data_IF_750043461113
#
_entry.id   IF_750043461113
#
_cell.length_a   1.000
_cell.length_b   1.000
_cell.length_c   1.000
_cell.angle_alpha   90.00
_cell.angle_beta   90.00
_cell.angle_gamma   90.00
#
_symmetry.space_group_name_H-M   'P 1'
#
loop_
_entity.id
_entity.type
_entity.pdbx_description
1 polymer ?
#
# COMPACT_ATOMS: atom_id res chain seq x y z
N UNK A 1 17.09 9.60 -4.22
CA UNK A 1 16.38 10.03 -3.07
C UNK A 1 15.15 8.91 -2.93
N UNK A 2 14.20 9.43 -1.72
CA UNK A 2 12.97 9.01 -1.70
C UNK A 2 12.20 9.42 -1.40
N UNK A 3 10.87 9.25 -2.28
CA UNK A 3 9.75 10.20 -2.39
C UNK A 3 8.70 9.44 -1.66
N UNK A 4 7.83 9.97 -0.92
CA UNK A 4 6.61 9.68 -0.53
C UNK A 4 5.16 9.91 -1.21
N UNK A 5 4.57 9.49 -2.18
CA UNK A 5 3.45 9.79 -2.77
C UNK A 5 1.96 9.06 -1.81
N UNK A 6 0.84 9.85 -1.80
CA UNK A 6 -0.01 9.56 -1.20
C UNK A 6 -1.28 10.14 -2.06
N UNK A 7 -1.74 8.89 -2.67
CA UNK A 7 -2.91 8.84 -3.47
C UNK A 7 -4.49 9.09 -2.73
N UNK A 8 -5.41 10.25 -2.98
CA UNK A 8 -6.10 10.07 -2.02
C UNK A 8 -7.11 10.60 -3.63
N UNK A 9 -8.57 10.10 -3.27
CA UNK A 9 -9.83 9.79 -3.80
C UNK A 9 -10.66 10.74 -2.92
N UNK A 10 -11.68 11.83 -3.61
CA UNK A 10 -13.04 11.89 -2.51
C UNK A 10 -13.74 10.86 -3.30
N UNK A 11 -13.83 10.11 -4.53
CA UNK A 11 -15.16 9.62 -4.28
C UNK A 11 -14.69 8.08 -3.89
N UNK A 12 -15.30 8.01 -2.77
CA UNK A 12 -15.15 6.46 -1.99
C UNK A 12 -16.32 5.97 -1.97
N UNK A 13 -16.45 4.60 -2.51
CA UNK A 13 -18.34 4.43 -2.68
C UNK A 13 -18.12 3.56 -0.91
N UNK A 14 -17.82 3.13 0.12
CA UNK A 14 -18.27 3.00 1.74
C UNK A 14 -18.19 4.15 2.46
N UNK A 15 -17.23 4.79 1.78
CA UNK A 15 -17.35 6.16 2.87
C UNK A 15 -16.58 7.59 1.95
N UNK A 16 -17.79 8.33 1.65
CA UNK A 16 -17.80 9.37 0.55
C UNK A 16 -16.81 10.25 1.37
N UNK A 17 -15.87 11.05 0.66
CA UNK A 17 -14.95 12.26 1.08
C UNK A 17 -14.17 11.85 2.14
N UNK A 18 -13.94 10.80 2.30
CA UNK A 18 -12.47 9.55 3.25
C UNK A 18 -11.99 10.61 3.75
N UNK A 19 -10.75 11.04 2.84
CA UNK A 19 -10.05 11.96 2.99
C UNK A 19 -9.68 12.87 3.67
N UNK A 20 -10.95 13.64 3.53
CA UNK A 20 -11.92 15.06 4.37
C UNK A 20 -12.56 14.68 5.39
N UNK A 21 -12.40 13.49 6.09
CA UNK A 21 -13.23 12.69 7.71
C UNK A 21 -11.96 13.39 8.67
N UNK A 22 -13.17 13.92 9.43
CA UNK A 22 -12.03 14.68 10.80
C UNK A 22 -12.35 13.69 11.89
N UNK A 23 -10.60 13.75 12.31
CA UNK A 23 -10.55 12.59 13.85
C UNK A 23 -9.34 13.90 14.26
N UNK A 24 -9.87 14.56 15.56
CA UNK A 24 -9.61 15.31 16.49
C UNK A 24 -9.28 16.54 15.93
N UNK A 25 -10.27 17.15 15.52
CA UNK A 25 -10.08 18.37 14.26
C UNK A 25 -9.08 18.35 13.41
N UNK A 26 -8.99 17.23 12.64
CA UNK A 26 -7.60 16.84 11.09
C UNK A 26 -8.53 16.77 10.73
N UNK A 27 -8.49 16.48 9.21
CA UNK A 27 -8.92 15.74 8.19
C UNK A 27 -7.81 14.29 7.81
N UNK A 28 -8.23 13.49 8.17
CA UNK A 28 -7.79 12.22 7.74
C UNK A 28 -6.77 12.18 6.98
N UNK A 29 -6.50 12.46 5.87
CA UNK A 29 -5.10 13.00 4.86
C UNK A 29 -4.17 13.28 5.74
N UNK A 30 -4.70 13.95 6.78
CA UNK A 30 -3.34 15.32 7.53
C UNK A 30 -2.31 14.38 8.28
N UNK A 31 -3.21 12.89 8.84
CA UNK A 31 -2.75 12.29 9.79
C UNK A 31 -1.60 11.39 8.98
N UNK A 32 -2.19 10.74 7.82
CA UNK A 32 -1.69 10.00 6.83
C UNK A 32 -0.14 10.52 6.23
N UNK A 33 -0.43 12.33 6.27
CA UNK A 33 0.90 13.22 5.44
C UNK A 33 1.65 13.56 6.65
N UNK A 34 1.39 13.74 8.00
CA UNK A 34 2.30 13.75 9.01
C UNK A 34 2.79 12.49 9.24
N UNK A 35 2.39 11.29 9.12
CA UNK A 35 2.75 9.78 9.46
C UNK A 35 4.07 9.60 8.29
N UNK A 36 4.00 9.89 7.16
CA UNK A 36 4.77 10.06 5.81
C UNK A 36 6.04 11.29 5.89
N UNK A 37 5.71 12.20 6.68
CA UNK A 37 6.64 13.09 6.79
C UNK A 37 8.05 12.76 8.28
N UNK A 38 7.51 12.02 8.91
CA UNK A 38 8.33 11.38 10.28
C UNK A 38 8.77 10.19 9.34
N UNK A 39 9.07 9.50 7.89
CA UNK A 39 9.47 8.97 7.80
C UNK A 39 11.35 9.34 6.96
N UNK A 40 11.35 10.57 6.94
CA UNK A 40 12.31 11.31 6.64
C UNK A 40 12.74 10.81 5.10
N UNK A 41 11.70 11.02 4.27
CA UNK A 41 11.39 10.82 3.34
C UNK A 41 12.32 12.15 2.56
N UNK A 42 12.77 12.63 1.19
CA UNK A 42 13.22 13.68 0.47
C UNK A 42 12.33 14.67 -0.01
N UNK A 43 10.55 13.72 -0.16
CA UNK A 43 9.51 14.76 -0.65
C UNK A 43 8.55 13.68 0.16
N UNK A 44 7.23 14.79 0.25
CA UNK A 44 6.07 13.97 0.83
C UNK A 44 4.72 15.05 -0.27
N UNK A 45 4.02 13.89 -1.26
CA UNK A 45 3.47 14.65 -1.48
C UNK A 45 1.99 14.31 -1.83
N UNK A 46 0.84 15.01 -1.85
CA UNK A 46 -0.37 14.03 -1.62
C UNK A 46 -0.96 14.76 -3.03
N UNK A 47 -1.64 13.22 -3.69
CA UNK A 47 -1.91 13.45 -4.90
C UNK A 47 -3.91 13.18 -5.09
N UNK A 48 -4.12 14.03 -5.79
CA UNK A 48 -5.37 14.25 -5.96
C UNK A 48 -5.98 14.41 -6.72
N UNK A 49 -7.42 14.30 -7.35
CA UNK A 49 -8.13 14.72 -8.01
C UNK A 49 -9.76 15.76 -8.16
N UNK A 50 -9.54 15.76 -6.52
CA UNK A 50 -10.44 16.83 -6.05
C UNK A 50 -9.86 17.85 -5.59
N UNK A 51 -10.40 19.13 -6.14
CA UNK A 51 -10.15 20.63 -5.57
C UNK A 51 -10.01 20.48 -3.82
N UNK A 52 -11.19 19.97 -3.48
CA UNK A 52 -11.37 19.89 -1.59
C UNK A 52 -10.21 19.38 -0.92
N UNK A 53 -9.45 18.64 -1.59
CA UNK A 53 -8.58 17.46 -0.95
C UNK A 53 -7.23 18.34 -1.16
N UNK A 54 -7.06 19.00 -2.48
CA UNK A 54 -6.00 19.79 -2.46
C UNK A 54 -5.94 21.28 -1.93
N UNK A 55 -6.97 21.60 -1.77
CA UNK A 55 -6.89 22.88 -0.69
C UNK A 55 -6.88 22.71 0.98
N UNK A 56 -7.69 21.55 1.04
CA UNK A 56 -7.20 21.20 2.63
C UNK A 56 -6.18 20.51 3.05
N UNK A 57 -5.24 20.31 1.64
CA UNK A 57 -3.18 19.84 1.76
C UNK A 57 -2.51 21.21 2.03
N UNK A 58 -3.01 22.05 1.05
CA UNK A 58 -2.62 23.44 1.33
C UNK A 58 -2.57 24.04 2.34
N UNK A 59 -3.81 24.14 3.32
CA UNK A 59 -3.98 24.44 4.46
C UNK A 59 -3.39 23.72 5.66
N UNK A 60 -3.33 22.87 5.42
CA UNK A 60 -2.06 22.47 6.57
C UNK A 60 -0.71 21.87 6.27
N UNK A 61 -0.10 22.71 4.77
CA UNK A 61 1.26 23.24 4.40
C UNK A 61 1.92 21.82 3.62
N UNK A 62 0.88 21.13 3.24
CA UNK A 62 1.56 19.74 2.64
C UNK A 62 1.63 20.06 1.11
N UNK A 63 2.59 19.73 0.63
CA UNK A 63 2.53 19.86 -0.99
C UNK A 63 1.49 18.26 -2.10
N UNK A 64 1.09 18.91 -2.92
CA UNK A 64 -0.11 18.63 -3.13
C UNK A 64 0.00 18.65 -4.82
N UNK A 65 -0.50 17.69 -5.70
CA UNK A 65 -0.54 17.64 -7.29
C UNK A 65 -1.76 17.42 -7.45
N UNK A 66 -2.59 18.21 -8.02
CA UNK A 66 -3.59 18.01 -8.74
C UNK A 66 -3.45 16.88 -10.15
N UNK A 67 -4.05 15.98 -10.11
CA UNK A 67 -3.39 14.68 -11.16
C UNK A 67 -5.21 14.47 -11.92
N UNK A 68 -4.85 13.56 -13.34
CA UNK A 68 -6.34 13.34 -13.38
C UNK A 68 -7.30 12.55 -13.47
N UNK A 69 -8.40 13.06 -13.12
CA UNK A 69 -9.78 12.03 -12.53
C UNK A 69 -9.52 10.70 -13.20
N UNK A 70 -9.07 10.46 -14.31
CA UNK A 70 -9.32 9.06 -15.68
C UNK A 70 -8.40 8.57 -15.00
N UNK A 71 -7.59 8.44 -13.96
CA UNK A 71 -6.89 7.36 -13.36
C UNK A 71 -7.81 6.18 -13.06
N UNK A 72 -7.13 4.72 -13.57
CA UNK A 72 -8.02 3.38 -12.72
C UNK A 72 -7.68 3.47 -11.30
N UNK A 73 -6.25 3.50 -11.12
CA UNK A 73 -5.81 3.12 -9.61
C UNK A 73 -5.22 4.35 -8.93
N UNK A 74 -4.32 3.88 -7.73
CA UNK A 74 -3.89 5.09 -7.08
C UNK A 74 -2.26 5.16 -7.56
N UNK A 75 -2.00 3.54 -8.11
CA UNK A 75 -0.37 3.60 -8.65
C UNK A 75 -0.25 4.40 -10.30
N UNK A 76 -1.07 4.66 -10.72
CA UNK A 76 -1.32 5.25 -12.26
C UNK A 76 -1.03 7.24 -11.95
N UNK A 77 -2.01 7.57 -10.81
CA UNK A 77 -1.76 8.47 -9.93
C UNK A 77 -0.16 8.93 -9.63
N UNK A 78 0.10 8.15 -8.86
CA UNK A 78 1.60 7.93 -8.30
C UNK A 78 2.67 8.43 -9.87
N UNK A 79 2.42 7.85 -10.88
CA UNK A 79 3.50 7.46 -11.67
C UNK A 79 3.20 8.95 -12.61
N UNK A 80 1.71 9.62 -12.53
CA UNK A 80 1.67 11.16 -13.02
C UNK A 80 2.33 11.87 -12.42
N UNK A 81 2.49 12.33 -10.92
CA UNK A 81 3.33 12.84 -9.71
C UNK A 81 4.55 12.61 -10.08
N UNK A 82 5.41 11.27 -10.32
CA UNK A 82 6.76 10.94 -10.49
C UNK A 82 7.15 11.45 -12.26
N UNK A 83 6.03 11.97 -12.77
CA UNK A 83 6.34 12.48 -14.36
C UNK A 83 6.37 13.73 -14.03
N UNK A 84 5.76 14.73 -13.24
CA UNK A 84 5.18 15.78 -13.35
C UNK A 84 6.06 16.57 -12.75
N UNK A 85 6.83 15.69 -11.44
CA UNK A 85 8.10 16.43 -10.25
C UNK A 85 9.14 16.17 -11.38
N UNK A 86 9.38 15.08 -12.38
CA UNK A 86 10.95 14.70 -13.08
C UNK A 86 11.52 14.04 -11.77
N UNK A 87 11.05 13.16 -11.15
CA UNK A 87 11.61 12.55 -10.55
C UNK A 87 12.77 11.39 -11.38
N UNK A 88 14.01 11.23 -10.62
CA UNK A 88 14.77 10.21 -11.62
C UNK A 88 14.38 8.96 -11.31
N UNK A 89 15.06 8.02 -13.03
CA UNK A 89 14.60 6.93 -13.11
C UNK A 89 14.65 6.00 -11.53
N UNK A 90 16.14 6.37 -10.73
CA UNK A 90 16.92 5.60 -9.58
C UNK A 90 16.39 6.18 -8.48
N UNK A 91 15.28 6.87 -8.38
CA UNK A 91 14.63 7.82 -7.17
C UNK A 91 14.01 6.22 -6.96
N UNK A 92 13.66 6.39 -5.69
CA UNK A 92 12.30 5.17 -4.74
C UNK A 92 11.17 5.95 -4.48
N UNK A 93 10.04 5.49 -4.86
CA UNK A 93 8.79 6.18 -4.58
C UNK A 93 8.10 5.51 -3.94
N UNK A 94 7.17 5.36 -2.33
CA UNK A 94 6.76 4.73 -2.09
C UNK A 94 5.25 5.36 -1.88
N UNK A 95 4.61 4.64 -1.81
CA UNK A 95 3.07 4.39 -2.26
C UNK A 95 2.76 4.23 -0.32
N UNK A 96 2.09 5.43 0.00
CA UNK A 96 1.46 5.19 1.23
C UNK A 96 -0.17 5.85 0.76
N UNK A 97 -1.31 4.48 1.25
CA UNK A 97 -2.39 5.03 0.99
C UNK A 97 -3.07 6.09 1.88
N UNK A 98 -3.91 7.16 1.01
CA UNK A 98 -4.22 7.76 1.90
C UNK A 98 -5.26 8.07 2.97
N UNK A 99 -5.93 6.48 3.07
CA UNK A 99 -6.33 6.17 4.40
C UNK A 99 -5.57 5.27 5.14
N UNK A 100 -4.59 4.93 5.32
CA UNK A 100 -3.34 4.95 6.15
C UNK A 100 -2.77 5.40 7.49
N UNK A 101 -3.46 6.09 8.28
CA UNK A 101 -3.02 6.99 9.26
C UNK A 101 -2.47 6.40 10.54
N UNK A 102 -2.49 5.41 10.74
CA UNK A 102 -1.83 4.39 11.84
C UNK A 102 -0.20 3.85 11.09
N UNK A 103 -0.15 4.01 9.59
CA UNK A 103 0.99 3.54 9.49
C UNK A 103 2.51 3.98 9.93
N UNK A 104 3.25 3.13 10.43
CA UNK A 104 4.26 3.56 11.10
C UNK A 104 5.52 4.18 9.99
N UNK A 105 6.27 5.17 10.03
CA UNK A 105 6.65 5.67 9.52
C UNK A 105 8.20 4.99 8.92
N UNK A 106 8.59 4.30 10.06
CA UNK A 106 9.84 3.21 9.82
C UNK A 106 9.57 2.08 9.03
N UNK A 107 7.97 2.10 8.26
CA UNK A 107 8.07 0.98 7.14
C UNK A 107 7.92 1.28 6.22
N UNK A 108 7.96 2.80 5.91
CA UNK A 108 7.96 3.61 4.63
C UNK A 108 9.48 3.71 4.53
N UNK A 109 10.59 3.73 5.29
CA UNK A 109 12.14 4.16 5.30
C UNK A 109 12.52 2.60 5.07
N UNK A 110 11.81 1.55 5.62
CA UNK A 110 12.59 0.15 5.54
C UNK A 110 12.28 -0.45 4.07
N UNK A 111 11.07 0.11 3.65
CA UNK A 111 10.12 -0.26 2.19
C UNK A 111 11.96 0.32 1.14
N UNK A 112 12.08 2.08 1.25
CA UNK A 112 12.96 2.40 0.62
C UNK A 112 14.09 1.69 0.73
N UNK A 113 14.65 1.65 2.10
CA UNK A 113 16.24 1.04 2.27
C UNK A 113 15.89 -0.36 1.74
N UNK A 114 15.08 -1.58 1.47
CA UNK A 114 14.85 -2.51 1.07
C UNK A 114 15.28 -2.42 -0.49
N UNK A 115 14.88 -1.22 -1.43
CA UNK A 115 15.29 -1.37 -2.68
C UNK A 115 16.30 -0.98 -2.99
N UNK A 116 16.93 0.25 -2.19
CA UNK A 116 18.60 0.80 -2.03
C UNK A 116 19.61 -0.46 -1.96
N UNK A 117 19.45 -1.57 -1.16
CA UNK A 117 19.71 -2.44 -1.22
C UNK A 117 20.01 -3.94 -1.94
N UNK A 118 18.74 -3.61 -2.74
CA UNK A 118 18.59 -4.74 -4.09
C UNK A 118 18.38 -3.93 -5.30
N UNK A 119 19.59 -3.15 -5.96
CA UNK A 119 19.69 -3.10 -7.50
C UNK A 119 18.52 -3.24 -8.36
N UNK A 120 18.25 -4.58 -8.26
CA UNK A 120 17.74 -5.21 -9.64
C UNK A 120 16.64 -5.64 -9.31
N UNK A 121 16.10 -5.43 -7.97
CA UNK A 121 14.51 -5.51 -7.64
C UNK A 121 13.60 -4.39 -8.34
N UNK A 122 12.72 -4.54 -8.61
CA UNK A 122 11.76 -3.62 -9.39
C UNK A 122 10.53 -2.84 -8.44
N UNK A 123 10.12 -3.67 -7.44
CA UNK A 123 9.37 -3.19 -6.41
C UNK A 123 9.57 -4.21 -5.37
N UNK A 124 9.43 -2.86 -4.25
CA UNK A 124 9.23 -3.88 -2.43
C UNK A 124 7.80 -3.61 -1.77
N UNK A 125 7.83 -4.74 -1.26
CA UNK A 125 6.02 -4.68 -0.42
C UNK A 125 6.20 -5.17 0.83
N UNK A 126 4.97 -5.39 1.98
CA UNK A 126 4.99 -6.18 2.94
C UNK A 126 4.49 -6.85 3.51
N UNK A 127 5.37 -7.79 3.95
CA UNK A 127 4.19 -9.10 4.80
C UNK A 127 4.43 -9.40 6.23
N UNK A 128 3.60 -9.69 6.95
CA UNK A 128 3.17 -9.88 8.34
C UNK A 128 2.81 -11.47 8.06
N UNK A 129 3.34 -12.22 9.44
CA UNK A 129 2.76 -13.07 10.14
C UNK A 129 1.28 -13.47 9.90
N UNK A 130 0.44 -14.31 9.42
CA UNK A 130 -0.53 -14.56 9.64
C UNK A 130 -0.96 -15.02 10.88
N UNK A 131 -1.67 -14.64 12.06
CA UNK A 131 -2.01 -14.47 13.40
C UNK A 131 -3.41 -15.49 13.74
N UNK A 132 -4.50 -15.88 12.49
CA UNK A 132 -5.37 -16.93 13.11
C UNK A 132 -5.87 -17.75 11.57
N UNK A 133 -6.27 -18.65 11.99
CA UNK A 133 -6.66 -19.52 11.19
C UNK A 133 -8.51 -18.75 10.44
N UNK A 134 -8.91 -17.82 11.28
CA UNK A 134 -9.87 -16.99 10.52
C UNK A 134 -9.60 -16.42 9.69
N UNK A 135 -8.25 -15.37 9.48
CA UNK A 135 -7.49 -14.46 8.90
C UNK A 135 -7.03 -15.53 7.68
N UNK A 136 -6.26 -16.28 7.81
CA UNK A 136 -6.03 -17.89 6.50
C UNK A 136 -7.04 -17.60 5.50
N UNK A 137 -8.25 -18.08 6.11
CA UNK A 137 -9.34 -18.35 5.62
C UNK A 137 -9.71 -17.34 4.84
N UNK A 138 -10.12 -15.65 5.40
CA UNK A 138 -10.68 -14.68 4.80
C UNK A 138 -10.37 -14.15 3.48
N UNK A 139 -11.13 -14.21 2.37
CA UNK A 139 -10.22 -13.48 1.01
C UNK A 139 -9.80 -11.90 0.94
N UNK A 140 -10.87 -11.77 2.12
CA UNK A 140 -10.36 -9.89 2.27
C UNK A 140 -8.71 -10.26 2.44
N UNK A 141 -7.98 -10.71 3.34
CA UNK A 141 -6.46 -11.10 3.88
C UNK A 141 -5.85 -11.76 2.62
N UNK A 142 -5.22 -10.37 2.00
CA UNK A 142 -4.47 -11.40 0.96
C UNK A 142 -3.58 -12.05 1.44
N UNK A 143 -3.19 -13.09 1.11
CA UNK A 143 -2.03 -14.09 1.09
C UNK A 143 -0.53 -13.91 0.17
N UNK A 144 0.64 -13.92 0.84
CA UNK A 144 1.49 -14.34 -0.14
C UNK A 144 2.53 -15.24 0.03
N UNK A 145 3.10 -15.69 -0.98
CA UNK A 145 4.09 -17.02 -0.76
C UNK A 145 5.33 -16.13 -1.67
N UNK A 146 6.31 -16.40 -0.25
CA UNK A 146 7.81 -15.72 0.01
C UNK A 146 8.74 -16.65 -0.35
N UNK A 147 9.57 -16.60 -1.27
CA UNK A 147 10.93 -17.49 -1.55
C UNK A 147 12.02 -17.37 -0.48
N UNK A 148 12.84 -18.05 -0.53
CA UNK A 148 13.92 -17.92 0.51
C UNK A 148 14.70 -16.89 0.23
N UNK A 149 15.08 -16.03 -0.22
CA UNK A 149 15.73 -15.03 -1.22
C UNK A 149 14.64 -14.11 -0.38
N UNK A 150 13.64 -14.01 -0.07
CA UNK A 150 12.73 -13.11 -0.23
C UNK A 150 11.89 -12.47 -1.05
N UNK A 151 12.05 -13.04 -2.66
CA UNK A 151 11.35 -12.39 -3.60
C UNK A 151 9.73 -13.03 -3.70
N UNK A 152 8.63 -12.22 -4.00
CA UNK A 152 7.10 -13.12 -3.73
C UNK A 152 7.04 -13.23 -5.10
N UNK A 153 6.44 -15.30 -5.02
CA UNK A 153 6.37 -16.19 -6.12
C UNK A 153 4.83 -15.79 -6.25
N UNK A 154 3.97 -15.58 -5.37
CA UNK A 154 2.54 -15.28 -6.03
C UNK A 154 1.81 -14.53 -4.75
N UNK A 155 0.31 -13.89 -5.21
CA UNK A 155 -0.07 -13.05 -4.02
C UNK A 155 -1.54 -14.42 -4.05
N UNK A 156 -2.55 -14.13 -3.59
CA UNK A 156 -3.54 -14.69 -3.50
C UNK A 156 -4.71 -14.41 -2.34
N UNK A 157 -6.05 -14.44 -2.78
CA UNK A 157 -7.22 -14.44 -1.96
C UNK A 157 -7.62 -15.77 -1.31
N UNK A 158 -7.14 -16.79 -2.26
CA UNK A 158 -7.42 -18.26 -1.28
C UNK A 158 -6.35 -18.44 -0.23
N UNK A 159 -6.56 -19.13 0.79
CA UNK A 159 -5.86 -19.49 1.28
C UNK A 159 -4.27 -20.82 0.99
N UNK A 160 -3.49 -19.76 0.85
CA UNK A 160 -1.88 -20.39 0.26
C UNK A 160 -1.03 -20.11 1.26
N UNK A 161 0.19 -21.06 1.51
CA UNK A 161 0.56 -22.52 0.78
C UNK A 161 -0.85 -23.57 1.42
N UNK A 162 -1.48 -24.85 0.84
CA UNK A 162 -2.54 -25.22 1.43
C UNK A 162 -1.53 -26.47 2.35
N UNK A 163 -1.80 -26.69 3.67
CA UNK A 163 -1.22 -27.89 4.38
C UNK A 163 -1.88 -28.81 4.30
N UNK A 164 -1.18 -29.95 3.35
CA UNK A 164 -1.86 -31.04 2.53
C UNK A 164 -2.16 -31.83 3.94
N UNK A 165 -1.35 -32.07 4.86
CA UNK A 165 -1.36 -33.36 6.10
C UNK A 165 -1.97 -32.48 7.50
N UNK A 166 -2.53 -31.09 7.02
CA UNK A 166 -3.28 -30.60 8.36
C UNK A 166 -4.19 -30.42 8.12
N UNK A 167 -5.32 -30.83 7.42
CA UNK A 167 -6.49 -30.65 7.18
C UNK A 167 -7.17 -31.43 8.06
N UNK A 168 -8.68 -30.98 8.49
CA UNK A 168 -9.90 -31.45 9.33
C UNK A 168 -10.71 -31.16 8.22
N UNK A 169 -11.42 -32.35 8.01
CA UNK A 169 -12.94 -32.15 7.40
C UNK A 169 -12.92 -31.12 5.52
N UNK A 170 -11.63 -31.28 5.26
CA UNK A 170 -11.36 -30.99 3.86
C UNK A 170 -11.29 -29.20 4.26
N UNK A 171 -10.84 -28.59 5.10
CA UNK A 171 -10.01 -27.49 5.69
C UNK A 171 -9.24 -27.36 6.45
N UNK A 172 -8.05 -26.01 5.91
CA UNK A 172 -6.76 -26.14 6.58
C UNK A 172 -6.80 -25.67 7.62
N UNK A 173 -6.38 -26.85 9.30
CA UNK A 173 -6.61 -26.77 10.05
C UNK A 173 -5.02 -25.84 10.83
N UNK A 174 -4.23 -25.49 9.82
CA UNK A 174 -2.99 -24.79 10.45
C UNK A 174 -2.47 -23.86 9.59
N UNK A 175 -1.93 -23.05 9.68
CA UNK A 175 -1.17 -21.73 8.62
C UNK A 175 -0.31 -21.08 8.93
N UNK A 176 0.61 -22.11 9.53
CA UNK A 176 1.98 -22.04 9.80
C UNK A 176 2.89 -22.38 8.82
N UNK A 177 3.59 -20.56 8.89
CA UNK A 177 4.75 -20.36 7.57
C UNK A 177 3.61 -19.47 6.46
N UNK A 178 2.43 -19.17 6.79
CA UNK A 178 1.25 -18.19 5.61
C UNK A 178 1.86 -16.97 5.93
N UNK A 179 1.75 -16.18 5.22
CA UNK A 179 2.47 -14.48 5.17
C UNK A 179 0.85 -13.95 4.65
N UNK A 180 0.68 -12.72 5.75
CA UNK A 180 -0.54 -11.89 4.91
C UNK A 180 0.41 -10.63 4.56
N UNK A 181 -0.26 -10.47 3.46
CA UNK A 181 0.14 -8.61 2.14
C UNK A 181 -0.09 -7.73 3.37
N UNK A 182 0.37 -6.99 3.21
CA UNK A 182 0.11 -5.61 3.84
C UNK A 182 0.27 -4.42 2.62
N UNK A 183 -0.57 -3.78 2.11
CA UNK A 183 -0.65 -3.21 1.01
C UNK A 183 0.12 -1.75 0.64
N UNK A 184 1.25 -2.01 1.55
CA UNK A 184 2.38 -0.57 0.83
C UNK A 184 3.66 -1.06 0.43
N UNK A 185 4.08 -0.16 -1.10
CA UNK A 185 4.82 -0.62 -2.04
C UNK A 185 5.47 0.47 -1.69
N UNK A 186 7.15 0.41 -2.55
CA UNK A 186 7.85 0.91 -2.64
C UNK A 186 8.57 0.30 -4.09
N UNK A 187 8.62 1.77 -5.03
CA UNK A 187 8.87 1.42 -6.54
C UNK A 187 10.20 2.32 -6.89
N UNK A 188 11.02 1.74 -8.04
CA UNK A 188 11.92 2.39 -8.53
C UNK A 188 10.86 3.13 -9.61
N UNK A 189 11.66 4.66 -9.40
CA UNK A 189 10.79 5.37 -10.51
C UNK A 189 10.82 4.66 -12.34
N UNK A 190 11.77 4.38 -12.62
CA UNK A 190 11.59 3.22 -13.73
C UNK A 190 10.56 2.28 -13.51
N UNK A 191 10.47 1.34 -13.08
CA UNK A 191 9.60 0.41 -12.66
C UNK A 191 8.05 1.15 -12.38
N UNK A 192 7.81 1.54 -11.73
CA UNK A 192 6.74 2.71 -11.45
C UNK A 192 6.27 3.09 -13.16
N UNK A 193 7.00 3.79 -13.78
CA UNK A 193 6.20 4.42 -14.89
C UNK A 193 6.30 2.89 -16.05
N UNK A 194 7.10 1.40 -15.86
CA UNK A 194 6.95 0.65 -16.77
C UNK A 194 5.45 0.02 -16.31
N UNK A 195 5.30 -0.17 -15.10
CA UNK A 195 3.96 -1.01 -14.78
C UNK A 195 2.95 -0.15 -14.90
N UNK A 196 3.09 1.11 -14.61
CA UNK A 196 1.83 1.92 -15.01
C UNK A 196 1.25 1.78 -16.69
N UNK A 197 2.40 1.88 -17.38
CA UNK A 197 1.77 1.89 -18.98
C UNK A 197 1.58 0.14 -19.52
N UNK A 198 1.43 -0.78 -18.09
CA UNK A 198 1.51 -1.79 -18.86
C UNK A 198 -0.60 -1.90 -18.72
N UNK A 199 -1.25 -2.71 -19.20
CA UNK A 199 -2.67 -3.00 -19.41
C UNK A 199 -2.64 -4.76 -18.39
N UNK A 200 -3.76 -4.20 -17.58
CA UNK A 200 -4.38 -5.33 -16.68
C UNK A 200 -4.28 -6.44 -17.07
N UNK A 201 -3.60 -7.55 -16.53
CA UNK A 201 -3.64 -9.04 -16.70
C UNK A 201 -4.52 -10.14 -16.47
N UNK A 202 -4.59 -11.50 -16.80
CA UNK A 202 -5.48 -11.74 -16.54
C UNK A 202 -5.43 -12.85 -14.98
N UNK A 203 -4.37 -12.57 -14.31
CA UNK A 203 -4.62 -12.84 -12.99
C UNK A 203 -5.05 -11.99 -12.32
N UNK A 204 -4.39 -10.61 -12.48
CA UNK A 204 -4.60 -9.32 -12.08
C UNK A 204 -6.33 -9.08 -11.66
N UNK A 205 -6.97 -9.40 -12.48
CA UNK A 205 -8.39 -9.08 -13.19
C UNK A 205 -9.08 -10.08 -12.03
N UNK A 206 -8.93 -11.67 -12.60
CA UNK A 206 -9.20 -12.99 -11.52
C UNK A 206 -9.31 -12.51 -10.19
N UNK A 207 -8.30 -12.18 -9.43
CA UNK A 207 -7.44 -11.83 -8.16
C UNK A 207 -8.24 -10.36 -7.55
N UNK A 208 -8.60 -9.54 -8.44
CA UNK A 208 -8.37 -8.28 -8.07
C UNK A 208 -7.35 -7.60 -7.47
N UNK A 209 -5.81 -8.04 -7.95
CA UNK A 209 -4.80 -7.77 -7.10
C UNK A 209 -3.80 -7.36 -7.99
N UNK A 210 -3.78 -6.08 -7.84
CA UNK A 210 -2.87 -5.16 -8.90
C UNK A 210 -1.19 -5.75 -9.02
N UNK A 211 -0.74 -6.05 -8.03
CA UNK A 211 0.20 -6.45 -8.17
C UNK A 211 1.08 -7.79 -8.76
N UNK A 212 -0.79 -8.76 -9.16
CA UNK A 212 -0.24 -9.50 -9.73
C UNK A 212 0.16 -9.15 -11.52
N UNK A 213 0.02 -8.39 -11.89
CA UNK A 213 0.70 -7.47 -12.87
C UNK A 213 1.59 -7.36 -13.31
N UNK A 214 2.56 -7.14 -12.67
CA UNK A 214 3.88 -6.65 -12.01
C UNK A 214 4.54 -8.36 -11.98
N UNK A 215 4.23 -9.38 -11.34
CA UNK A 215 4.92 -10.62 -11.45
C UNK A 215 4.10 -11.98 -12.64
N UNK A 216 3.16 -11.26 -13.87
CA UNK A 216 3.06 -11.67 -14.86
C UNK A 216 3.85 -11.16 -16.23
N UNK A 217 3.85 -9.94 -15.94
CA UNK A 217 4.95 -9.39 -16.79
C UNK A 217 6.38 -9.34 -16.40
N UNK A 218 6.91 -10.61 -15.50
CA UNK A 218 7.80 -10.77 -15.51
C UNK A 218 8.55 -9.57 -14.36
N UNK A 219 8.13 -8.80 -13.92
CA UNK A 219 8.70 -7.91 -12.69
C UNK A 219 9.39 -8.34 -11.63
N UNK A 220 9.98 -8.03 -10.69
CA UNK A 220 10.64 -8.02 -9.48
C UNK A 220 9.62 -7.74 -8.30
N UNK A 221 9.49 -8.78 -7.27
CA UNK A 221 8.70 -7.92 -6.31
C UNK A 221 9.54 -8.61 -4.98
N UNK A 222 10.16 -7.97 -4.17
CA UNK A 222 10.67 -8.49 -2.96
C UNK A 222 9.35 -8.03 -1.61
N UNK A 223 9.83 -9.40 -1.03
CA UNK A 223 8.57 -9.58 0.44
C UNK A 223 9.87 -8.79 1.73
N UNK A 224 8.94 -7.33 2.02
CA UNK A 224 9.88 -6.98 3.73
C UNK A 224 9.07 -7.63 4.95
N UNK A 225 9.31 -8.33 5.56
CA UNK A 225 8.87 -9.43 7.01
C UNK A 225 8.91 -8.01 7.49
N UNK A 226 7.85 -7.45 8.14
CA UNK A 226 7.12 -7.00 9.50
C UNK A 226 7.12 -8.21 10.57
N UNK A 227 7.43 -7.98 12.01
CA UNK A 227 7.09 -8.84 12.58
C UNK A 227 5.28 -9.05 12.81
N UNK A 228 4.85 -7.89 12.85
CA UNK A 228 2.96 -7.76 12.94
C UNK A 228 2.79 -7.21 11.82
N UNK A 229 1.52 -7.19 11.52
CA UNK A 229 0.62 -5.96 10.68
C UNK A 229 0.21 -5.09 11.02
N UNK A 230 0.81 -3.98 10.11
CA UNK A 230 0.37 -2.26 11.04
C UNK A 230 -1.51 -2.37 11.28
N UNK A 231 -1.44 -1.91 11.76
CA UNK A 231 -3.41 -1.51 12.32
C UNK A 231 -3.68 -1.00 11.03
N UNK A 232 -5.09 -1.96 10.57
CA UNK A 232 -5.70 -1.46 9.27
C UNK A 232 -6.06 -0.34 9.42
N UNK A 233 -6.36 -0.08 7.75
CA UNK A 233 -6.37 1.31 7.31
C UNK A 233 -8.35 1.79 7.37
N UNK A 234 -8.19 2.99 7.15
CA UNK A 234 -9.98 3.53 7.38
C UNK A 234 -10.55 2.88 5.97
N UNK A 235 -11.81 2.13 6.23
CA UNK A 235 -12.64 1.85 5.15
C UNK A 235 -14.08 2.10 5.35
N UNK A 236 -14.03 1.67 6.62
CA UNK A 236 -15.99 2.10 7.51
C UNK A 236 -15.57 2.62 8.04
N UNK A 237 -17.11 3.16 8.88
CA UNK A 237 -16.92 3.93 9.87
C UNK A 237 -16.73 3.47 11.53
N UNK A 238 -16.82 2.28 11.05
CA UNK A 238 -16.27 1.68 12.13
C UNK A 238 -14.69 1.53 12.48
N UNK A 239 -14.38 1.55 11.55
CA UNK A 239 -12.69 1.97 11.12
C UNK A 239 -12.09 2.83 11.54
N UNK A 240 -13.09 3.93 10.93
CA UNK A 240 -13.01 5.26 11.83
C UNK A 240 -12.68 5.61 12.53
N UNK A 241 -13.56 5.03 13.53
CA UNK A 241 -13.92 5.19 14.82
C UNK A 241 -12.92 4.67 15.92
N UNK A 242 -12.33 3.34 15.76
CA UNK A 242 -11.25 2.68 16.12
C UNK A 242 -10.05 3.78 16.29
N UNK A 243 -9.68 4.20 14.66
CA UNK A 243 -8.97 5.01 14.42
C UNK A 243 -8.46 6.15 15.70
N UNK A 244 -9.67 6.82 15.78
CA UNK A 244 -10.35 8.06 16.58
C UNK A 244 -9.71 8.06 17.94
N UNK A 245 -10.14 6.01 18.45
CA UNK A 245 -9.64 6.01 19.85
C UNK A 245 -8.45 5.91 20.09
N UNK A 246 -7.66 5.35 19.05
CA UNK A 246 -5.98 5.35 19.11
C UNK A 246 -5.13 6.15 19.04
N UNK A 247 -5.84 7.19 18.42
CA UNK A 247 -4.90 8.57 18.13
C UNK A 247 -5.36 9.88 19.40
N UNK A 248 -6.65 9.34 20.42
CA UNK A 248 -6.98 10.04 21.01
C UNK A 248 -5.68 9.93 22.39
N UNK A 249 -4.88 8.42 22.23
CA UNK A 249 -4.15 8.00 23.96
C UNK A 249 -2.40 8.28 22.88
N UNK A 250 -2.08 8.57 22.06
CA UNK A 250 -1.15 9.23 21.20
C UNK A 250 -0.61 10.70 21.09
#
# INVERSE_FOLDING_TARGET
MFHVVIPARFAATRLPGKPLLQIHGRPLIQWVWECARASGADSVIVATDDERIHEAAGGFGADSVLTSAAHASGTDRIAEVARARGFAEADIVVNLQGDEPLMPASVLEQLAACLRERPLTDIATAVAPVQSLAEFLDPNCVKALRALDGRALYFSRAPVPWPRDRTQAGRPAAFAGAWRHVGIYAYRVRSLLEFAARPPTPLELSEQLEQLRALETGMSIHLMQLGEAPAPGVDTEQDLERVRQILRKA
#
